data_IF_474022242154
#
_entry.id   IF_474022242154
#
_cell.length_a   1.000
_cell.length_b   1.000
_cell.length_c   1.000
_cell.angle_alpha   90.00
_cell.angle_beta   90.00
_cell.angle_gamma   90.00
#
_symmetry.space_group_name_H-M   'P 1'
#
loop_
_entity.id
_entity.type
_entity.pdbx_description
1 polymer ?
#
# COMPACT_ATOMS: atom_id res chain seq x y z
N UNK A 1 7.13 -10.15 -5.47
CA UNK A 1 5.88 -10.01 -5.21
C UNK A 1 6.22 -9.23 -3.18
N UNK A 2 5.19 -7.83 -3.90
CA UNK A 2 5.23 -6.74 -2.87
C UNK A 2 3.75 -7.69 -1.62
N UNK A 3 3.53 -7.38 -0.99
CA UNK A 3 2.27 -7.52 0.04
C UNK A 3 2.49 -6.85 1.28
N UNK A 4 0.93 -7.08 1.79
CA UNK A 4 0.72 -6.10 3.43
C UNK A 4 -0.08 -6.98 3.98
N UNK A 5 0.13 -6.72 5.37
CA UNK A 5 -0.75 -7.35 5.86
C UNK A 5 -1.33 -6.33 7.14
N UNK A 6 -3.09 -6.97 6.63
CA UNK A 6 -4.15 -6.06 7.31
C UNK A 6 -4.44 -5.89 8.73
N UNK A 7 -5.52 -5.32 9.52
CA UNK A 7 -6.17 -5.50 11.14
C UNK A 7 -6.20 -7.31 11.27
N UNK A 8 -6.69 -7.76 10.85
CA UNK A 8 -7.11 -9.25 10.79
C UNK A 8 -6.29 -10.35 10.40
N UNK A 9 -4.58 -10.01 10.19
CA UNK A 9 -3.77 -10.70 9.86
C UNK A 9 -3.83 -11.43 8.37
N UNK A 10 -4.43 -10.83 7.85
CA UNK A 10 -5.17 -10.68 6.69
C UNK A 10 -4.51 -10.58 5.40
N UNK A 11 -3.74 -11.19 4.41
CA UNK A 11 -2.61 -10.72 3.48
C UNK A 11 -3.76 -10.08 2.38
N UNK A 12 -2.86 -8.51 1.86
CA UNK A 12 -3.48 -8.35 0.94
C UNK A 12 -2.31 -7.80 -0.22
N UNK A 13 -3.34 -7.86 -1.43
CA UNK A 13 -2.36 -7.97 -2.15
C UNK A 13 -2.28 -7.03 -3.51
N UNK A 14 -3.55 -5.72 -3.30
CA UNK A 14 -3.63 -4.67 -4.14
C UNK A 14 -2.19 -3.94 -3.47
N UNK A 15 -1.79 -2.22 -4.18
CA UNK A 15 -0.92 -1.82 -3.86
C UNK A 15 -1.63 -0.52 -3.86
N UNK A 16 -1.51 0.79 -2.84
CA UNK A 16 -1.90 2.11 -2.68
C UNK A 16 -2.33 2.78 -4.42
N UNK A 17 -3.57 3.19 -4.28
CA UNK A 17 -4.35 3.77 -5.40
C UNK A 17 -5.11 2.33 -6.04
N UNK A 18 -4.78 1.50 -6.08
CA UNK A 18 -5.78 -0.01 -6.71
C UNK A 18 -6.85 -0.03 -6.05
N UNK A 19 -7.71 -0.81 -6.53
CA UNK A 19 -9.25 -1.12 -5.66
C UNK A 19 -8.76 -2.26 -4.76
N UNK A 20 -9.54 -2.54 -3.63
CA UNK A 20 -9.45 -3.59 -2.81
C UNK A 20 -9.28 -4.87 -3.99
N UNK A 21 -8.72 -5.27 -3.20
CA UNK A 21 -9.14 -7.10 -3.50
C UNK A 21 -8.79 -7.61 -5.28
N UNK A 22 -8.54 -6.53 -5.79
CA UNK A 22 -7.59 -6.16 -7.70
C UNK A 22 -6.80 -7.26 -7.90
N UNK A 23 -5.69 -7.35 -6.41
CA UNK A 23 -4.54 -8.08 -7.04
C UNK A 23 -3.69 -6.76 -8.10
N UNK A 24 -3.66 -5.88 -7.82
CA UNK A 24 -3.04 -4.81 -8.78
C UNK A 24 -2.86 -3.67 -8.17
N UNK A 25 -1.93 -2.66 -9.02
CA UNK A 25 -1.10 -1.47 -7.66
C UNK A 25 -1.81 -0.21 -8.78
N UNK A 26 -1.27 0.72 -8.31
CA UNK A 26 -1.88 2.30 -8.47
C UNK A 26 -1.85 2.35 -9.89
N UNK A 27 -0.52 1.80 -10.09
CA UNK A 27 0.16 2.08 -11.84
C UNK A 27 -0.83 1.84 -12.68
N UNK A 28 -1.81 0.82 -12.46
CA UNK A 28 -2.70 -0.29 -13.13
C UNK A 28 -3.51 0.51 -14.28
N UNK A 29 -3.88 0.62 -15.63
CA UNK A 29 -3.07 -0.62 -15.93
C UNK A 29 -2.16 0.05 -17.09
N UNK A 30 -1.22 0.80 -16.47
CA UNK A 30 -0.51 2.12 -17.53
C UNK A 30 1.27 1.72 -16.12
N UNK A 31 1.09 0.38 -15.71
CA UNK A 31 2.69 0.31 -15.42
C UNK A 31 3.07 -0.40 -15.94
N UNK A 32 4.52 -0.61 -15.54
CA UNK A 32 5.47 -0.83 -16.70
C UNK A 32 5.42 -2.36 -17.29
N UNK A 33 5.20 -2.03 -19.04
CA UNK A 33 4.64 -3.27 -19.94
C UNK A 33 5.74 -4.41 -19.55
N UNK A 34 5.60 -5.38 -19.06
CA UNK A 34 6.59 -6.50 -19.33
C UNK A 34 6.06 -7.70 -19.94
N UNK A 35 6.89 -8.96 -20.80
CA UNK A 35 6.02 -10.31 -21.02
C UNK A 35 5.67 -11.09 -19.85
N UNK A 36 5.63 -11.11 -18.54
CA UNK A 36 5.05 -11.23 -17.69
C UNK A 36 3.52 -10.50 -17.32
N UNK A 37 3.09 -9.44 -17.78
CA UNK A 37 1.77 -8.75 -18.34
C UNK A 37 1.43 -8.46 -16.29
N UNK A 38 2.77 -7.62 -16.02
CA UNK A 38 2.81 -7.17 -14.36
C UNK A 38 1.64 -5.93 -14.25
N UNK A 39 0.84 -6.50 -13.03
CA UNK A 39 -0.27 -5.60 -12.89
C UNK A 39 0.40 -4.69 -11.74
N UNK A 40 1.71 -4.65 -11.72
CA UNK A 40 2.30 -3.57 -10.51
C UNK A 40 3.62 -3.70 -11.41
N UNK A 41 4.37 -2.51 -10.66
CA UNK A 41 5.82 -1.52 -10.86
C UNK A 41 6.86 -2.84 -10.59
N UNK A 42 6.57 -3.35 -9.11
CA UNK A 42 7.29 -4.21 -8.43
C UNK A 42 7.60 -5.71 -8.61
N UNK A 43 6.85 -6.01 -9.91
CA UNK A 43 7.02 -7.40 -10.13
C UNK A 43 7.52 -7.61 -11.53
N UNK A 44 7.63 -6.07 -12.46
CA UNK A 44 8.58 -6.21 -13.63
C UNK A 44 9.91 -7.07 -13.82
N UNK A 45 10.53 -6.99 -12.87
CA UNK A 45 11.30 -7.48 -12.86
C UNK A 45 12.44 -6.75 -13.65
N UNK A 46 12.69 -5.63 -13.95
CA UNK A 46 13.58 -4.97 -14.41
C UNK A 46 15.04 -4.53 -14.12
N UNK A 47 15.92 -4.97 -14.39
CA UNK A 47 17.27 -4.79 -13.59
C UNK A 47 17.57 -3.01 -13.74
N UNK A 48 18.19 -2.62 -13.58
CA UNK A 48 18.92 -1.10 -13.50
C UNK A 48 17.39 -0.02 -13.79
N UNK A 49 16.49 -0.38 -13.66
CA UNK A 49 15.22 0.75 -13.70
C UNK A 49 14.43 0.86 -12.20
N UNK A 50 14.60 2.25 -11.57
CA UNK A 50 13.74 2.02 -10.74
C UNK A 50 12.47 2.23 -11.05
N UNK A 51 11.60 1.35 -10.55
CA UNK A 51 9.90 1.51 -10.60
C UNK A 51 9.20 1.78 -9.09
N UNK A 52 8.26 2.75 -9.60
CA UNK A 52 7.15 3.09 -7.76
C UNK A 52 6.12 2.31 -8.09
N UNK A 53 5.45 1.88 -6.96
CA UNK A 53 4.25 1.94 -6.77
C UNK A 53 3.83 2.62 -5.77
N UNK A 54 2.56 3.80 -6.32
CA UNK A 54 2.31 4.97 -5.12
C UNK A 54 1.12 4.92 -4.96
N UNK A 55 0.44 5.60 -3.90
CA UNK A 55 -0.90 5.77 -3.97
C UNK A 55 -1.34 5.61 -2.41
N UNK A 56 -2.86 6.09 -1.73
CA UNK A 56 -2.98 5.64 -0.90
C UNK A 56 -4.06 4.40 -0.38
N UNK A 57 -3.72 3.78 0.43
CA UNK A 57 -4.45 2.46 0.85
C UNK A 57 -5.61 2.81 1.39
N UNK A 58 -6.81 2.96 1.35
CA UNK A 58 -8.41 3.66 1.65
C UNK A 58 -9.27 3.00 2.50
N UNK A 59 -8.83 1.24 2.00
CA UNK A 59 -10.36 0.44 2.60
C UNK A 59 -9.66 0.56 3.84
N UNK A 60 -11.00 1.29 5.06
CA UNK A 60 -10.70 1.30 6.48
C UNK A 60 -10.98 -0.04 7.02
N UNK A 61 -11.71 -1.26 6.47
CA UNK A 61 -11.57 -2.27 6.81
C UNK A 61 -10.63 -3.23 6.63
N UNK A 62 -9.68 -3.20 6.29
CA UNK A 62 -8.64 -4.12 6.14
C UNK A 62 -7.10 -3.20 6.73
N UNK A 63 -7.61 -1.90 7.24
CA UNK A 63 -6.44 -0.72 7.89
C UNK A 63 -6.75 -1.41 9.45
N UNK A 64 -5.49 -0.87 10.05
CA UNK A 64 -3.94 -0.50 9.90
C UNK A 64 -3.25 -1.70 9.05
N UNK A 65 -2.32 -1.34 8.94
CA UNK A 65 -0.96 -1.95 8.00
C UNK A 65 -0.42 -2.22 9.09
N UNK A 66 -0.13 -3.72 9.48
CA UNK A 66 0.75 -4.56 10.48
C UNK A 66 1.61 -4.59 9.75
N UNK A 67 2.31 -5.22 8.56
CA UNK A 67 3.38 -5.53 8.23
C UNK A 67 3.21 -4.91 6.73
N UNK A 68 4.49 -4.95 6.17
CA UNK A 68 4.77 -4.60 4.89
C UNK A 68 5.94 -6.03 4.31
N UNK A 69 5.42 -6.60 3.23
CA UNK A 69 6.24 -7.87 2.95
C UNK A 69 6.80 -8.05 1.48
N UNK A 70 8.07 -7.42 1.40
CA UNK A 70 9.04 -7.38 0.26
C UNK A 70 9.51 -8.43 0.20
N UNK A 71 9.86 -9.30 -1.11
CA UNK A 71 10.96 -10.15 -1.28
C UNK A 71 11.27 -10.07 -2.32
N UNK A 72 11.99 -10.71 -3.29
CA UNK A 72 12.30 -10.86 -4.64
C UNK A 72 13.92 -9.63 -4.71
N UNK A 73 14.46 -9.82 -3.50
CA UNK A 73 15.68 -8.81 -3.21
C UNK A 73 17.05 -9.81 -2.71
N UNK A 74 17.48 -10.93 -3.59
CA UNK A 74 18.29 -11.77 -3.31
C UNK A 74 19.74 -11.90 -4.16
N UNK A 75 19.30 -10.89 -5.24
CA UNK A 75 20.55 -11.38 -6.19
C UNK A 75 21.25 -9.37 -5.83
N UNK A 76 22.45 -9.62 -6.55
CA UNK A 76 23.50 -8.13 -5.67
C UNK A 76 22.91 -7.13 -6.42
N UNK A 77 22.66 -6.90 -7.55
CA UNK A 77 21.69 -5.98 -8.01
C UNK A 77 20.08 -5.26 -7.81
N UNK A 78 19.25 -6.47 -6.77
CA UNK A 78 18.23 -6.06 -6.61
C UNK A 78 18.35 -5.21 -5.13
N UNK A 79 17.47 -4.18 -5.72
CA UNK A 79 17.34 -3.17 -4.20
C UNK A 79 16.10 -2.77 -4.26
N UNK A 80 14.86 -2.50 -2.46
CA UNK A 80 13.78 -1.98 -2.79
C UNK A 80 14.07 -0.95 -1.55
N UNK A 81 12.93 -0.20 -1.94
CA UNK A 81 12.91 1.20 -0.78
C UNK A 81 11.12 1.05 -0.57
N UNK A 82 10.89 1.37 0.43
CA UNK A 82 9.50 0.95 0.76
C UNK A 82 9.52 2.63 1.79
N UNK A 83 8.04 3.14 2.29
CA UNK A 83 7.70 4.33 2.69
C UNK A 83 6.45 4.10 3.09
N UNK A 84 5.96 4.15 4.95
CA UNK A 84 4.50 3.86 5.24
C UNK A 84 4.38 5.30 5.63
N UNK A 85 3.26 5.92 5.29
CA UNK A 85 2.73 6.98 6.39
C UNK A 85 1.90 6.61 7.36
N UNK A 86 1.99 7.34 8.39
CA UNK A 86 0.85 7.19 9.47
C UNK A 86 -0.67 6.64 9.05
N UNK A 87 -1.38 6.01 9.52
CA UNK A 87 -2.54 5.63 9.38
C UNK A 87 -3.57 7.45 9.77
N UNK A 88 -4.28 8.00 8.72
CA UNK A 88 -4.89 9.23 9.47
C UNK A 88 -6.38 8.82 9.24
N UNK A 89 -6.87 9.07 10.32
CA UNK A 89 -8.27 8.55 10.21
C UNK A 89 -9.26 9.92 10.32
N UNK A 90 -10.52 10.41 9.11
CA UNK A 90 -11.09 11.42 9.14
C UNK A 90 -12.08 11.50 8.88
N UNK A 91 -12.69 12.10 9.84
CA UNK A 91 -14.07 11.90 10.07
C UNK A 91 -14.92 13.06 8.59
N UNK A 92 -15.41 11.77 7.55
CA UNK A 92 -16.27 12.09 6.76
C UNK A 92 -17.23 12.16 7.36
N UNK A 93 -18.02 13.61 7.63
CA UNK A 93 -19.61 13.76 8.27
C UNK A 93 -20.85 12.62 8.53
N UNK A 94 -20.67 12.08 8.91
CA UNK A 94 -21.76 11.35 9.51
C UNK A 94 -22.17 12.54 11.08
N UNK A 95 -23.01 13.55 10.74
CA UNK A 95 -23.82 14.01 11.85
C UNK A 95 -24.46 13.06 11.96
N UNK A 96 -23.65 12.37 13.62
CA UNK A 96 -24.48 11.23 14.06
C UNK A 96 -23.84 10.40 14.41
N UNK A 97 -23.52 10.17 15.62
CA UNK A 97 -22.64 8.83 15.88
C UNK A 97 -20.95 8.80 16.18
N UNK A 98 -20.03 9.69 16.55
CA UNK A 98 -18.69 8.82 17.15
C UNK A 98 -19.23 8.52 18.45
N UNK A 99 -18.77 7.30 19.08
CA UNK A 99 -18.31 7.02 19.90
C UNK A 99 -17.60 7.40 20.78
N UNK A 100 -17.96 7.98 21.63
CA UNK A 100 -17.00 9.30 22.70
C UNK A 100 -15.89 8.62 22.93
N UNK A 101 -14.58 8.98 22.29
CA UNK A 101 -13.46 8.81 22.40
C UNK A 101 -12.01 9.50 22.18
N UNK A 102 -11.87 10.59 23.42
CA UNK A 102 -10.94 11.60 23.04
C UNK A 102 -9.92 11.74 22.06
N UNK A 103 -10.32 12.95 21.32
CA UNK A 103 -9.55 13.73 20.68
C UNK A 103 -8.15 14.41 21.23
N UNK A 104 -7.67 14.02 21.11
CA UNK A 104 -6.12 14.48 21.49
C UNK A 104 -5.22 15.28 20.94
N UNK A 105 -5.22 16.46 20.06
CA UNK A 105 -4.37 17.49 19.06
C UNK A 105 -2.62 17.06 19.89
N UNK A 106 -1.81 17.27 19.23
CA UNK A 106 -0.36 17.95 19.47
C UNK A 106 -0.04 18.73 18.21
N UNK A 107 0.13 19.78 18.25
CA UNK A 107 0.68 20.37 16.72
C UNK A 107 2.25 19.95 17.55
N UNK A 108 2.95 19.88 16.18
CA UNK A 108 4.86 20.04 16.92
C UNK A 108 4.99 20.99 16.18
N UNK A 109 6.18 21.74 17.01
CA UNK A 109 6.96 22.81 16.05
C UNK A 109 7.48 22.89 14.58
#
# INVERSE_FOLDING_TARGET
MARWVGRNWQDQFYWGGAETDSRSCGCHPHCLRTPRNSTCNCDANVKQVWLEDAGLLLDASRLPVLQLRFGDTGEANEAGKHTLGPLVCRATGHVGQCPRGDARRQRLP
#
